data_IF_739217542069
#
_entry.id   IF_739217542069
#
_cell.length_a   1.000
_cell.length_b   1.000
_cell.length_c   1.000
_cell.angle_alpha   90.00
_cell.angle_beta   90.00
_cell.angle_gamma   90.00
#
_symmetry.space_group_name_H-M   'P 1'
#
loop_
_entity.id
_entity.type
_entity.pdbx_description
1 polymer ?
#
# COMPACT_ATOMS: atom_id res chain seq x y z
N UNK A 1 -42.95 -61.70 47.36
CA UNK A 1 -42.57 -60.53 48.31
C UNK A 1 -42.43 -61.54 49.80
N UNK A 2 -41.20 -62.15 50.55
CA UNK A 2 -40.89 -60.27 50.88
C UNK A 2 -39.31 -59.70 50.87
N UNK A 3 -38.59 -58.79 50.80
CA UNK A 3 -37.73 -58.17 52.12
C UNK A 3 -36.74 -59.23 53.05
N UNK A 4 -35.92 -58.84 53.15
CA UNK A 4 -34.78 -57.12 53.03
C UNK A 4 -32.96 -57.99 53.90
N UNK A 5 -32.74 -56.69 53.25
CA UNK A 5 -31.22 -56.07 53.94
C UNK A 5 -29.85 -56.50 52.93
N UNK A 6 -29.21 -55.07 53.70
CA UNK A 6 -27.69 -54.94 52.83
C UNK A 6 -26.86 -54.86 54.30
N UNK A 7 -25.52 -54.29 54.53
CA UNK A 7 -25.13 -53.95 53.63
C UNK A 7 -23.48 -54.58 53.74
N UNK A 8 -22.22 -54.00 52.63
CA UNK A 8 -20.84 -53.68 53.36
C UNK A 8 -20.19 -53.18 52.61
N UNK A 9 -19.33 -52.02 52.69
CA UNK A 9 -18.34 -51.90 51.63
C UNK A 9 -17.14 -52.72 51.26
N UNK A 10 -16.80 -52.64 50.35
CA UNK A 10 -15.07 -53.00 49.83
C UNK A 10 -14.13 -51.91 50.40
N UNK A 11 -12.87 -52.70 50.71
CA UNK A 11 -11.99 -51.80 51.33
C UNK A 11 -11.40 -50.63 50.11
N UNK A 12 -10.64 -49.72 50.65
CA UNK A 12 -9.64 -48.69 49.46
C UNK A 12 -8.51 -49.40 49.68
N UNK A 13 -7.76 -49.17 48.02
CA UNK A 13 -6.78 -49.47 47.39
C UNK A 13 -5.49 -48.30 48.01
N UNK A 14 -3.74 -48.76 48.38
CA UNK A 14 -3.25 -47.97 48.66
C UNK A 14 -2.91 -46.65 47.75
N UNK A 15 -2.40 -45.41 48.47
CA UNK A 15 -1.86 -44.26 47.93
C UNK A 15 -0.34 -44.37 47.07
N UNK A 16 -0.28 -44.35 45.92
CA UNK A 16 0.96 -44.05 45.05
C UNK A 16 1.80 -43.35 45.56
N UNK A 17 2.89 -44.16 46.00
CA UNK A 17 4.10 -42.97 46.23
C UNK A 17 4.49 -42.07 44.92
N UNK A 18 4.47 -40.58 45.36
CA UNK A 18 4.85 -39.50 44.57
C UNK A 18 5.92 -39.06 44.47
N UNK A 19 5.70 -38.83 42.71
CA UNK A 19 6.93 -38.65 41.66
C UNK A 19 7.15 -37.16 42.21
N UNK A 20 8.53 -37.12 42.03
CA UNK A 20 9.39 -35.51 42.15
C UNK A 20 8.75 -34.45 41.32
N UNK A 21 8.36 -33.46 41.94
CA UNK A 21 7.88 -31.87 40.90
C UNK A 21 8.48 -31.75 39.53
N UNK A 22 7.72 -31.95 38.64
CA UNK A 22 8.64 -31.56 37.44
C UNK A 22 7.96 -29.85 37.34
N UNK A 23 8.71 -28.84 37.25
CA UNK A 23 9.10 -27.45 37.32
C UNK A 23 8.63 -27.32 36.41
N UNK A 24 7.76 -26.24 36.32
CA UNK A 24 7.79 -25.18 34.93
C UNK A 24 7.03 -25.51 33.61
N UNK A 25 5.30 -24.91 33.79
CA UNK A 25 5.07 -24.84 33.00
C UNK A 25 5.61 -24.10 31.67
N UNK A 26 6.03 -24.02 30.44
CA UNK A 26 6.10 -22.57 29.38
C UNK A 26 5.24 -23.57 28.54
N UNK A 27 4.35 -22.88 28.15
CA UNK A 27 3.12 -23.15 27.25
C UNK A 27 4.24 -21.83 26.22
N UNK A 28 5.36 -22.54 25.14
CA UNK A 28 5.53 -22.09 24.23
C UNK A 28 4.40 -21.45 23.29
N UNK A 29 3.47 -20.18 24.04
CA UNK A 29 2.66 -19.44 23.18
C UNK A 29 3.95 -18.80 22.39
N UNK A 30 3.11 -18.54 20.16
CA UNK A 30 3.67 -18.17 19.69
C UNK A 30 4.05 -16.84 19.99
N UNK A 31 5.30 -16.63 19.77
CA UNK A 31 5.72 -15.25 19.83
C UNK A 31 4.95 -14.27 18.56
N UNK A 32 3.74 -13.91 19.49
CA UNK A 32 2.92 -13.02 18.16
C UNK A 32 3.67 -12.13 17.97
N UNK A 33 3.85 -11.57 17.09
CA UNK A 33 5.22 -10.71 17.08
C UNK A 33 4.12 -9.16 16.81
N UNK A 34 4.45 -8.13 17.23
CA UNK A 34 3.90 -7.13 17.88
C UNK A 34 3.16 -6.75 16.57
N UNK A 35 2.26 -6.55 16.09
CA UNK A 35 1.91 -5.60 14.63
C UNK A 35 2.51 -4.24 14.61
N UNK A 36 3.57 -3.39 13.97
CA UNK A 36 3.64 -2.08 13.98
C UNK A 36 3.30 -1.34 12.56
N UNK A 37 2.61 -0.66 12.48
CA UNK A 37 1.76 0.45 11.91
C UNK A 37 3.46 0.52 10.54
N UNK A 38 4.54 0.58 10.60
CA UNK A 38 5.48 0.42 9.54
C UNK A 38 5.23 -0.70 8.60
N UNK A 39 4.52 -1.80 9.13
CA UNK A 39 4.64 -3.27 8.41
C UNK A 39 3.54 -2.98 7.25
N UNK A 40 2.83 -1.90 7.10
CA UNK A 40 2.05 -1.39 5.93
C UNK A 40 2.89 0.58 5.48
N UNK A 41 2.64 0.50 6.51
CA UNK A 41 2.78 2.53 6.47
C UNK A 41 1.68 3.30 6.89
N UNK A 42 1.75 4.55 6.45
CA UNK A 42 1.79 5.50 7.43
C UNK A 42 0.53 6.26 6.54
N UNK A 43 -0.65 5.81 6.46
CA UNK A 43 -1.37 7.09 5.41
C UNK A 43 -1.75 8.40 6.36
N UNK A 44 -1.13 9.43 5.69
CA UNK A 44 -1.26 11.10 5.40
C UNK A 44 -1.99 11.55 4.09
N UNK A 45 -3.34 11.85 4.65
CA UNK A 45 -3.20 12.76 2.93
C UNK A 45 -3.08 13.79 2.98
N UNK A 46 -3.20 15.02 3.78
CA UNK A 46 -3.26 16.07 4.01
C UNK A 46 -1.21 16.48 4.30
N UNK A 47 -0.22 15.46 3.90
CA UNK A 47 0.92 15.69 4.00
C UNK A 47 1.37 17.39 3.34
N UNK A 48 2.22 17.71 3.91
CA UNK A 48 2.48 19.28 3.50
C UNK A 48 3.50 19.06 2.27
N UNK A 49 3.12 19.61 1.10
CA UNK A 49 4.15 19.81 -0.08
C UNK A 49 5.44 20.09 0.20
N UNK A 50 5.71 20.86 1.46
CA UNK A 50 7.32 20.93 2.12
C UNK A 50 7.79 19.65 1.88
N UNK A 51 6.90 19.06 2.30
CA UNK A 51 7.64 17.12 2.57
C UNK A 51 7.99 16.51 1.79
N UNK A 52 6.92 16.31 0.69
CA UNK A 52 7.40 16.17 -0.91
C UNK A 52 6.57 16.14 -1.70
N UNK A 53 6.41 15.95 -3.33
CA UNK A 53 5.62 16.29 -3.91
C UNK A 53 5.34 14.78 -4.85
N UNK A 54 5.86 13.60 -4.05
CA UNK A 54 5.34 12.28 -4.46
C UNK A 54 4.63 11.76 -3.77
N UNK A 55 3.67 10.58 -4.31
CA UNK A 55 2.86 9.96 -3.73
C UNK A 55 3.46 8.94 -2.40
N UNK A 56 4.39 8.73 -2.03
CA UNK A 56 4.97 7.92 -1.45
C UNK A 56 6.07 9.09 -0.93
N UNK A 57 6.70 9.15 0.40
CA UNK A 57 7.80 9.50 0.97
C UNK A 57 8.30 8.53 1.90
N UNK A 58 9.52 7.95 1.46
CA UNK A 58 10.28 7.26 2.24
C UNK A 58 11.31 8.62 3.83
N UNK A 59 10.78 8.07 5.14
CA UNK A 59 11.50 9.20 6.09
C UNK A 59 11.86 8.14 7.05
N UNK A 60 13.11 7.86 6.35
CA UNK A 60 13.84 6.43 7.65
C UNK A 60 13.33 5.03 7.38
N UNK A 61 12.35 4.88 8.19
CA UNK A 61 12.07 3.46 8.55
C UNK A 61 10.65 3.30 8.35
N UNK A 62 9.96 4.69 8.19
CA UNK A 62 8.71 5.24 7.88
C UNK A 62 8.28 4.98 6.82
N UNK A 63 7.53 4.63 6.03
CA UNK A 63 6.48 4.58 4.48
C UNK A 63 5.42 5.73 4.62
N UNK A 64 5.42 6.49 3.95
CA UNK A 64 4.50 7.53 3.99
C UNK A 64 3.97 7.61 2.49
N UNK A 65 2.02 7.69 2.65
CA UNK A 65 1.18 7.53 1.62
C UNK A 65 0.55 8.54 1.59
N UNK A 66 0.31 9.68 0.62
CA UNK A 66 -0.33 10.33 0.49
C UNK A 66 -1.93 10.00 -0.54
N UNK A 67 -1.46 9.38 -1.15
CA UNK A 67 -2.32 8.85 -2.18
C UNK A 67 -3.09 7.87 -1.35
N UNK A 68 -4.74 7.59 -1.52
CA UNK A 68 -5.33 6.48 -0.94
C UNK A 68 -5.42 5.08 -1.68
N UNK A 69 -5.16 5.55 -2.86
CA UNK A 69 -4.76 4.10 -3.65
C UNK A 69 -3.77 3.66 -3.92
N UNK A 70 -2.31 4.08 -3.33
CA UNK A 70 -1.16 3.44 -3.35
C UNK A 70 -1.18 3.08 -1.46
N UNK A 71 -2.13 3.84 -0.85
CA UNK A 71 -2.18 3.05 0.72
C UNK A 71 -2.78 2.05 0.72
N UNK A 72 -3.87 1.62 -0.31
CA UNK A 72 -5.42 0.44 0.16
C UNK A 72 -4.37 -0.88 -0.77
N UNK A 73 -3.79 -0.40 -2.09
CA UNK A 73 -3.21 -1.60 -2.83
C UNK A 73 -1.88 -2.18 -1.77
N UNK A 74 -1.47 -1.13 -0.80
CA UNK A 74 -0.70 -1.57 0.01
C UNK A 74 -1.36 -2.65 1.18
N UNK A 75 -2.49 -2.24 1.66
CA UNK A 75 -3.28 -2.76 2.47
C UNK A 75 -3.47 -4.29 2.05
N UNK A 76 -4.10 -4.56 1.13
CA UNK A 76 -4.16 -5.56 -0.11
C UNK A 76 -3.51 -6.47 0.03
N UNK A 77 -1.87 -5.79 -0.36
CA UNK A 77 -0.93 -7.05 -0.12
C UNK A 77 -0.35 -6.65 1.04
N UNK A 78 -0.53 -6.15 1.85
CA UNK A 78 -0.20 -6.97 3.46
C UNK A 78 -1.60 -7.95 4.27
N UNK A 79 -2.30 -7.74 3.49
CA UNK A 79 -3.59 -8.53 4.12
C UNK A 79 -3.60 -10.45 3.42
N UNK A 80 -2.82 -9.79 2.47
CA UNK A 80 -2.43 -11.32 1.22
C UNK A 80 -1.48 -12.61 2.03
N UNK A 81 -0.47 -11.48 2.90
CA UNK A 81 0.74 -11.90 3.61
C UNK A 81 0.67 -12.30 4.87
N UNK A 82 -0.13 -11.84 5.66
CA UNK A 82 -0.52 -11.70 6.79
C UNK A 82 -1.26 -11.93 7.40
N UNK A 83 -2.09 -11.98 8.69
CA UNK A 83 -3.35 -12.51 9.35
C UNK A 83 -4.05 -11.32 9.39
N UNK A 84 -5.20 -10.82 8.47
CA UNK A 84 -5.78 -10.36 7.85
C UNK A 84 -7.03 -9.97 9.15
N UNK A 85 -7.19 -10.92 10.44
CA UNK A 85 -8.03 -10.31 11.43
C UNK A 85 -6.97 -9.25 12.29
N UNK A 86 -5.83 -9.74 12.17
CA UNK A 86 -5.11 -8.69 13.56
C UNK A 86 -4.68 -7.32 12.53
N UNK A 87 -4.55 -7.10 11.05
CA UNK A 87 -4.57 -6.28 10.43
C UNK A 87 -5.76 -5.52 10.38
N UNK A 88 -6.83 -5.92 10.62
CA UNK A 88 -8.17 -4.70 10.20
C UNK A 88 -8.61 -4.01 11.78
N UNK A 89 -7.96 -4.90 12.78
CA UNK A 89 -8.09 -4.39 14.32
C UNK A 89 -6.79 -3.47 14.55
N UNK A 90 -5.67 -3.34 13.66
CA UNK A 90 -4.94 -2.02 13.50
C UNK A 90 -4.99 -1.01 12.54
N UNK A 91 -5.45 -1.11 11.28
CA UNK A 91 -5.22 -0.55 10.14
C UNK A 91 -5.48 0.94 10.93
N UNK A 92 -6.43 1.59 11.84
CA UNK A 92 -6.37 2.62 12.07
C UNK A 92 -5.44 3.10 12.89
N UNK A 93 -4.15 2.61 13.56
CA UNK A 93 -2.76 3.36 14.31
C UNK A 93 -2.07 3.06 12.62
N UNK A 94 -2.77 2.67 11.75
CA UNK A 94 -1.79 3.46 10.20
C UNK A 94 -1.99 4.83 9.66
N UNK A 95 -2.88 5.59 10.49
CA UNK A 95 -3.49 6.88 10.27
C UNK A 95 -3.05 8.45 10.95
N UNK A 96 -2.75 9.00 10.36
CA UNK A 96 -1.99 10.23 11.17
C UNK A 96 -3.45 11.60 10.46
N UNK A 97 -3.01 12.42 10.83
CA UNK A 97 -3.81 13.83 11.05
C UNK A 97 -4.97 14.13 10.93
N UNK A 98 -5.39 14.14 9.44
CA UNK A 98 -6.83 13.97 8.71
C UNK A 98 -7.57 13.04 8.49
N UNK A 99 -6.50 12.07 8.24
CA UNK A 99 -6.80 10.33 8.25
C UNK A 99 -7.61 9.75 9.48
N UNK A 100 -6.85 10.02 10.89
CA UNK A 100 -6.87 9.72 11.69
C UNK A 100 -8.41 10.87 12.73
N UNK A 101 -7.89 12.08 12.29
CA UNK A 101 -9.65 12.84 12.73
C UNK A 101 -10.91 11.65 12.56
N UNK A 102 -10.94 12.10 10.85
CA UNK A 102 -12.13 10.97 10.07
C UNK A 102 -12.47 9.60 10.84
N UNK A 103 -11.52 8.61 11.41
CA UNK A 103 -11.57 8.00 11.90
C UNK A 103 -12.40 8.24 13.51
N UNK A 104 -11.37 8.47 13.96
CA UNK A 104 -12.24 8.90 15.79
C UNK A 104 -13.16 9.58 16.11
N UNK A 105 -13.10 10.57 14.90
CA UNK A 105 -14.06 12.23 15.51
C UNK A 105 -15.30 12.16 14.36
N UNK A 106 -14.89 11.85 13.11
CA UNK A 106 -16.09 12.03 12.13
C UNK A 106 -16.58 10.95 12.20
N UNK A 107 -16.42 9.52 11.76
CA UNK A 107 -16.86 7.98 11.80
C UNK A 107 -17.73 7.66 12.96
N UNK A 108 -18.95 7.69 12.50
CA UNK A 108 -19.74 7.12 13.84
C UNK A 108 -19.69 5.72 14.28
N UNK A 109 -19.49 5.71 15.63
CA UNK A 109 -19.12 4.61 16.32
C UNK A 109 -19.57 2.84 15.87
N UNK A 110 -20.83 3.27 15.08
CA UNK A 110 -21.30 1.88 14.76
C UNK A 110 -20.69 1.22 13.42
N UNK A 111 -20.84 2.33 12.94
CA UNK A 111 -19.68 1.91 11.66
C UNK A 111 -18.72 1.53 11.54
N UNK A 112 -17.87 2.44 12.39
CA UNK A 112 -16.26 1.99 12.58
C UNK A 112 -16.22 0.42 13.43
N UNK A 113 -17.23 -0.15 14.13
CA UNK A 113 -17.44 -1.07 14.77
C UNK A 113 -17.81 -1.87 13.25
N UNK A 114 -18.38 -1.53 12.74
CA UNK A 114 -19.13 -2.81 11.46
C UNK A 114 -17.99 -2.86 10.70
N UNK A 115 -17.02 -2.23 10.25
CA UNK A 115 -15.95 -2.02 9.31
C UNK A 115 -14.60 -3.26 10.15
N UNK A 116 -14.50 -2.69 11.37
CA UNK A 116 -13.55 -3.58 12.18
C UNK A 116 -14.02 -5.19 12.34
N UNK A 117 -15.56 -5.21 12.35
CA UNK A 117 -15.70 -6.79 12.57
C UNK A 117 -16.37 -7.43 11.45
N UNK A 118 -16.00 -7.30 10.50
CA UNK A 118 -16.29 -7.70 8.95
C UNK A 118 -15.19 -8.88 8.68
N UNK A 119 -15.96 -9.56 8.75
CA UNK A 119 -14.99 -10.94 7.87
C UNK A 119 -15.21 -11.49 6.88
N UNK A 120 -14.85 -10.09 5.70
CA UNK A 120 -14.04 -10.03 4.54
C UNK A 120 -12.88 -9.43 4.18
N UNK A 121 -11.88 -10.08 5.11
CA UNK A 121 -10.64 -9.36 4.84
C UNK A 121 -10.47 -8.06 5.14
N UNK A 122 -10.13 -7.07 4.47
CA UNK A 122 -9.79 -5.78 4.39
C UNK A 122 -10.40 -4.90 3.58
N UNK A 123 -11.40 -5.53 3.11
CA UNK A 123 -12.26 -4.46 1.90
C UNK A 123 -13.43 -3.22 2.45
N UNK A 124 -14.26 -3.82 3.29
CA UNK A 124 -14.59 -2.66 4.27
C UNK A 124 -14.09 -1.54 4.67
N UNK A 125 -12.77 -2.17 4.94
CA UNK A 125 -11.72 -0.84 5.16
C UNK A 125 -11.16 0.04 3.85
N UNK A 126 -11.18 -0.89 2.64
CA UNK A 126 -10.64 -0.50 1.68
C UNK A 126 -11.52 0.47 0.92
N UNK A 127 -13.22 0.24 0.97
CA UNK A 127 -14.21 1.03 0.74
C UNK A 127 -14.53 2.41 0.96
N UNK A 128 -14.42 2.16 2.60
CA UNK A 128 -14.83 3.64 3.22
C UNK A 128 -13.69 4.16 3.50
N UNK A 129 -12.22 3.64 3.33
CA UNK A 129 -11.19 4.73 2.94
C UNK A 129 -11.19 5.51 1.24
N UNK A 130 -11.24 4.59 0.21
CA UNK A 130 -11.76 4.90 -0.88
C UNK A 130 -12.97 6.25 -0.67
N UNK A 131 -13.79 6.01 -0.25
CA UNK A 131 -14.87 6.71 -0.18
C UNK A 131 -14.64 7.70 0.72
N UNK A 132 -13.61 7.93 1.30
CA UNK A 132 -13.82 9.54 1.92
C UNK A 132 -12.43 9.87 1.18
N UNK A 133 -11.18 9.48 0.97
CA UNK A 133 -10.44 10.02 0.76
C UNK A 133 -10.25 9.61 -0.49
N UNK A 134 -11.14 9.49 -1.76
CA UNK A 134 -11.04 9.24 -3.05
C UNK A 134 -11.06 11.14 -3.71
N UNK A 135 -10.00 11.48 -4.19
CA UNK A 135 -9.86 12.60 -4.71
C UNK A 135 -10.53 12.65 -5.89
N UNK A 136 -11.54 14.00 -5.91
CA UNK A 136 -12.62 13.73 -7.46
C UNK A 136 -12.57 13.28 -8.46
N UNK A 137 -12.66 13.17 -8.92
CA UNK A 137 -12.26 12.22 -11.09
C UNK A 137 -12.34 13.59 -11.62
N UNK A 138 -12.57 14.38 -11.54
CA UNK A 138 -12.28 15.67 -12.30
C UNK A 138 -10.64 16.46 -11.90
N UNK A 139 -10.60 16.10 -10.62
CA UNK A 139 -9.18 17.06 -10.22
C UNK A 139 -8.16 15.88 -10.49
N UNK A 140 -8.40 14.30 -10.23
CA UNK A 140 -7.28 13.54 -10.79
C UNK A 140 -7.38 13.55 -12.73
N UNK A 141 -8.40 13.42 -13.00
CA UNK A 141 -8.21 13.53 -14.81
C UNK A 141 -7.20 14.92 -14.96
N UNK A 142 -7.65 16.34 -14.10
CA UNK A 142 -6.79 17.23 -14.23
C UNK A 142 -5.78 17.34 -14.20
N UNK A 143 -4.81 16.66 -13.02
CA UNK A 143 -3.53 15.62 -12.72
C UNK A 143 -3.06 15.20 -14.35
N UNK A 144 -4.16 14.14 -14.22
CA UNK A 144 -3.29 12.87 -15.79
C UNK A 144 -2.98 13.91 -17.12
N UNK A 145 -3.79 15.01 -16.93
CA UNK A 145 -4.32 16.02 -18.23
C UNK A 145 -2.78 16.77 -17.87
N UNK A 146 -2.46 17.35 -17.04
CA UNK A 146 -1.12 17.75 -17.09
C UNK A 146 0.03 17.48 -16.82
N UNK A 147 0.22 16.10 -16.29
CA UNK A 147 1.52 15.55 -16.31
C UNK A 147 2.03 15.38 -17.32
N UNK A 148 3.67 16.01 -17.63
CA UNK A 148 4.02 15.20 -18.98
C UNK A 148 5.41 14.91 -18.42
N UNK A 149 6.54 14.63 -19.23
CA UNK A 149 7.98 13.93 -18.96
C UNK A 149 9.06 14.78 -20.04
N UNK A 150 9.42 15.53 -19.77
CA UNK A 150 10.09 16.79 -20.79
C UNK A 150 11.34 16.98 -20.75
N UNK A 151 12.40 17.21 -21.53
CA UNK A 151 13.41 17.33 -21.86
C UNK A 151 14.07 18.03 -20.55
N UNK A 152 13.44 19.25 -19.85
CA UNK A 152 14.10 19.44 -18.15
C UNK A 152 14.06 17.92 -17.60
N UNK A 153 13.12 17.68 -17.36
CA UNK A 153 12.95 16.40 -16.54
C UNK A 153 14.50 15.65 -16.61
N UNK A 154 14.53 15.11 -18.00
CA UNK A 154 15.78 14.40 -18.40
C UNK A 154 17.12 15.02 -17.91
N UNK A 155 17.28 16.11 -17.69
CA UNK A 155 18.41 17.11 -17.73
C UNK A 155 18.26 16.96 -16.08
N UNK A 156 17.47 17.06 -15.65
CA UNK A 156 17.38 17.28 -14.13
C UNK A 156 17.28 15.97 -13.61
N UNK A 157 17.81 14.45 -14.29
CA UNK A 157 17.86 12.96 -13.93
C UNK A 157 16.83 12.60 -13.30
N UNK A 158 15.99 13.13 -13.32
CA UNK A 158 14.19 12.47 -12.67
C UNK A 158 14.16 11.07 -13.24
N UNK A 159 13.94 10.41 -12.63
CA UNK A 159 13.75 9.02 -12.89
C UNK A 159 12.14 8.65 -13.86
N UNK A 160 12.02 7.74 -15.03
CA UNK A 160 10.94 7.65 -15.92
C UNK A 160 10.09 6.98 -15.07
N UNK A 161 10.46 6.18 -14.26
CA UNK A 161 9.56 4.99 -12.99
C UNK A 161 8.49 5.93 -12.27
N UNK A 162 9.10 7.00 -11.73
CA UNK A 162 8.30 7.82 -10.78
C UNK A 162 7.15 8.54 -11.86
N UNK A 163 7.42 8.73 -12.96
CA UNK A 163 6.07 9.47 -13.42
C UNK A 163 5.38 8.79 -13.99
N UNK A 164 5.63 7.34 -14.89
CA UNK A 164 4.98 6.68 -15.14
C UNK A 164 3.93 6.08 -13.90
N UNK A 165 4.68 5.62 -12.26
CA UNK A 165 3.73 5.35 -11.70
C UNK A 165 2.65 6.56 -11.42
N UNK A 166 3.20 7.82 -11.15
CA UNK A 166 2.30 8.84 -10.92
C UNK A 166 1.14 8.89 -12.22
N UNK A 167 1.14 8.96 -13.26
CA UNK A 167 0.58 8.85 -14.17
C UNK A 167 -0.51 7.68 -14.12
N UNK A 168 0.27 6.06 -13.86
CA UNK A 168 -0.54 5.35 -13.53
C UNK A 168 -1.92 5.85 -12.44
N UNK A 169 -1.54 6.21 -11.51
CA UNK A 169 -2.06 6.50 -10.07
C UNK A 169 -2.86 7.65 -10.50
N UNK A 170 -2.96 8.14 -11.11
CA UNK A 170 -4.10 9.89 -11.94
C UNK A 170 -5.10 8.97 -12.57
N UNK A 171 -4.53 8.03 -13.52
CA UNK A 171 -5.05 7.26 -14.53
C UNK A 171 -6.70 6.74 -13.24
N UNK A 172 -5.97 5.54 -12.83
CA UNK A 172 -7.08 4.96 -11.63
C UNK A 172 -7.76 6.35 -11.11
N UNK A 173 -7.18 7.24 -10.46
CA UNK A 173 -8.16 7.76 -9.75
C UNK A 173 -9.39 8.78 -10.45
N UNK A 174 -9.15 8.71 -11.54
CA UNK A 174 -10.04 9.51 -12.58
C UNK A 174 -10.87 8.23 -13.64
N UNK A 175 -10.44 7.01 -13.54
CA UNK A 175 -11.30 5.86 -13.76
C UNK A 175 -10.96 5.45 -15.63
N UNK A 176 -9.76 6.19 -15.39
CA UNK A 176 -9.30 6.05 -16.97
C UNK A 176 -8.17 4.82 -17.07
N UNK A 177 -8.06 4.37 -15.73
CA UNK A 177 -6.90 2.88 -15.14
C UNK A 177 -7.03 1.61 -15.53
N UNK A 178 -8.12 1.01 -15.48
CA UNK A 178 -8.66 -0.42 -15.50
C UNK A 178 -8.23 -1.11 -15.87
N UNK A 179 -7.26 -0.67 -17.21
CA UNK A 179 -6.32 -1.87 -18.04
C UNK A 179 -4.78 -1.39 -17.94
N UNK A 180 -4.00 -1.70 -17.53
CA UNK A 180 -2.38 -1.48 -18.12
C UNK A 180 -2.29 -0.77 -19.40
N UNK A 181 -2.74 -1.22 -20.36
CA UNK A 181 -2.40 -0.39 -21.54
C UNK A 181 -2.99 0.85 -21.60
N UNK A 182 -4.41 1.31 -20.85
CA UNK A 182 -4.36 2.23 -21.33
C UNK A 182 -3.37 3.44 -20.10
N UNK A 183 -3.30 2.93 -18.88
CA UNK A 183 -2.46 3.40 -18.00
C UNK A 183 -0.49 3.74 -18.87
N UNK A 184 -0.47 2.98 -19.54
CA UNK A 184 1.24 2.85 -20.72
C UNK A 184 0.84 3.77 -21.77
N UNK A 185 -0.36 3.98 -22.37
CA UNK A 185 -0.87 4.88 -23.37
C UNK A 185 -0.91 6.54 -23.05
N UNK A 186 -1.27 6.46 -21.76
CA UNK A 186 -1.10 7.97 -21.15
C UNK A 186 0.25 8.31 -20.90
N UNK A 187 0.52 7.12 -20.60
CA UNK A 187 2.33 7.49 -19.68
C UNK A 187 2.75 7.89 -21.10
N UNK A 188 3.15 7.24 -22.29
CA UNK A 188 3.68 7.29 -23.90
C UNK A 188 2.92 8.86 -24.15
N UNK A 189 1.97 9.11 -24.23
CA UNK A 189 1.40 10.56 -25.13
C UNK A 189 1.95 11.79 -24.26
N UNK A 190 2.13 11.49 -22.81
CA UNK A 190 2.62 12.57 -22.02
C UNK A 190 4.10 12.87 -22.19
N UNK A 191 5.27 11.61 -22.97
CA UNK A 191 6.56 12.27 -22.89
C UNK A 191 6.45 12.74 -24.01
N UNK A 192 7.10 13.88 -24.22
CA UNK A 192 7.54 14.96 -24.97
C UNK A 192 8.14 14.55 -26.80
N UNK A 193 8.51 14.72 -27.77
CA UNK A 193 8.19 13.92 -29.26
C UNK A 193 10.10 14.05 -29.31
N UNK A 194 10.54 14.56 -28.92
CA UNK A 194 12.27 14.90 -28.85
C UNK A 194 12.62 13.84 -27.78
N UNK A 195 12.29 13.15 -26.84
CA UNK A 195 12.32 11.91 -26.01
C UNK A 195 12.10 10.59 -26.87
N UNK A 196 11.00 10.76 -27.39
CA UNK A 196 10.40 9.75 -28.42
C UNK A 196 11.15 9.16 -29.11
N UNK A 197 11.81 10.29 -29.96
CA UNK A 197 12.84 9.83 -31.17
C UNK A 197 13.79 9.43 -30.74
N UNK A 198 14.03 8.56 -29.36
CA UNK A 198 15.15 7.80 -28.89
C UNK A 198 14.58 6.18 -29.23
N UNK A 199 13.50 6.00 -29.73
CA UNK A 199 13.35 4.47 -29.73
C UNK A 199 12.34 4.21 -29.04
N UNK A 200 11.66 5.09 -28.65
CA UNK A 200 10.32 4.75 -28.19
C UNK A 200 9.16 4.54 -29.03
N UNK A 201 8.41 3.27 -29.14
CA UNK A 201 7.53 3.48 -30.10
C UNK A 201 6.23 3.17 -29.36
N UNK A 202 4.86 3.25 -30.22
CA UNK A 202 4.26 3.33 -29.67
C UNK A 202 3.37 2.31 -28.86
N UNK A 203 3.00 1.80 -27.50
CA UNK A 203 3.03 0.83 -27.06
C UNK A 203 1.74 0.04 -27.73
N UNK A 204 2.29 -1.66 -27.48
CA UNK A 204 1.08 -2.55 -27.84
C UNK A 204 -0.13 -3.05 -26.89
N UNK A 205 -1.24 -3.26 -27.43
CA UNK A 205 -2.34 -3.74 -26.06
C UNK A 205 -1.62 -4.61 -24.98
N UNK A 206 -0.84 -5.41 -25.31
CA UNK A 206 0.11 -6.29 -24.46
C UNK A 206 0.74 -5.44 -23.60
N UNK A 207 1.44 -4.50 -24.12
CA UNK A 207 2.36 -3.87 -23.00
C UNK A 207 1.71 -3.45 -21.46
N UNK A 208 2.57 -3.71 -20.90
CA UNK A 208 2.12 -3.96 -19.34
C UNK A 208 3.26 -3.00 -18.71
N UNK A 209 2.75 -2.10 -17.40
CA UNK A 209 3.07 -0.79 -17.31
C UNK A 209 4.79 -1.34 -16.75
N UNK A 210 5.37 -2.44 -16.23
CA UNK A 210 6.60 -2.78 -16.09
C UNK A 210 7.64 -3.03 -17.36
N UNK A 211 7.11 -3.61 -18.31
CA UNK A 211 7.52 -3.43 -19.82
C UNK A 211 7.94 -2.25 -20.10
N UNK A 212 6.96 -0.91 -20.24
CA UNK A 212 7.23 0.64 -20.51
C UNK A 212 8.06 0.43 -19.41
N UNK A 213 8.01 0.69 -18.31
CA UNK A 213 9.01 1.53 -17.43
C UNK A 213 10.62 1.00 -18.01
N UNK A 214 10.51 -0.75 -18.21
CA UNK A 214 11.93 -1.37 -18.75
C UNK A 214 12.64 -0.38 -19.94
N UNK A 215 11.81 -0.19 -20.41
CA UNK A 215 12.19 0.52 -21.91
C UNK A 215 12.39 1.77 -21.56
N UNK A 216 12.07 2.36 -20.99
CA UNK A 216 12.23 4.12 -20.66
C UNK A 216 13.12 3.84 -19.69
N UNK A 217 13.97 2.83 -19.12
CA UNK A 217 14.85 2.73 -17.70
C UNK A 217 16.30 2.72 -18.94
N UNK A 218 15.67 1.81 -20.26
CA UNK A 218 17.08 1.68 -21.08
C UNK A 218 17.24 2.84 -21.97
N UNK A 219 16.35 3.74 -22.08
CA UNK A 219 16.54 5.08 -23.06
C UNK A 219 17.01 6.34 -22.35
N UNK A 220 16.53 6.16 -21.01
CA UNK A 220 17.15 7.45 -20.06
C UNK A 220 18.44 7.55 -20.08
N UNK A 221 19.40 6.94 -20.32
CA UNK A 221 20.96 7.03 -20.34
C UNK A 221 20.99 7.65 -21.44
N UNK A 222 20.40 7.66 -22.50
CA UNK A 222 20.86 8.16 -23.82
C UNK A 222 20.16 9.59 -24.19
N UNK A 223 18.73 10.05 -23.12
CA UNK A 223 18.47 11.31 -22.98
C UNK A 223 18.91 12.12 -22.04
N UNK A 224 19.51 11.23 -21.01
CA UNK A 224 20.22 12.09 -20.10
C UNK A 224 21.60 12.76 -20.41
N UNK A 225 22.72 11.70 -21.32
CA UNK A 225 23.89 11.98 -22.00
C UNK A 225 23.48 13.16 -22.59
N UNK A 226 22.67 12.74 -23.85
CA UNK A 226 22.42 13.91 -25.19
C UNK A 226 22.20 15.38 -24.15
N UNK A 227 21.19 15.07 -23.79
CA UNK A 227 21.01 16.93 -23.05
C UNK A 227 21.36 17.96 -21.95
N UNK A 228 22.28 16.51 -20.83
CA UNK A 228 23.02 17.55 -20.40
C UNK A 228 24.68 17.82 -20.80
N UNK A 229 24.61 17.05 -22.63
CA UNK A 229 25.96 17.49 -23.28
C UNK A 229 25.66 18.78 -23.69
N UNK A 230 24.62 19.04 -24.21
CA UNK A 230 23.52 20.49 -24.94
C UNK A 230 24.00 21.46 -23.92
N UNK A 231 23.27 20.88 -22.45
CA UNK A 231 23.64 22.36 -21.71
C UNK A 231 24.82 22.84 -21.66
N UNK A 232 25.70 22.09 -21.13
CA UNK A 232 27.06 22.39 -21.00
C UNK A 232 27.73 23.26 -22.13
N UNK A 233 27.12 23.19 -23.54
CA UNK A 233 27.59 23.70 -24.53
C UNK A 233 27.08 25.20 -25.13
N UNK A 234 25.92 25.47 -24.73
CA UNK A 234 24.96 26.21 -24.34
C UNK A 234 25.59 27.19 -23.55
N UNK A 235 25.82 27.04 -22.15
CA UNK A 235 26.79 27.70 -20.93
C UNK A 235 27.94 28.25 -21.83
N UNK A 236 28.68 27.89 -22.50
CA UNK A 236 29.95 28.57 -23.15
C UNK A 236 30.06 29.17 -23.94
N UNK A 237 28.59 29.53 -24.26
CA UNK A 237 28.75 30.41 -25.19
C UNK A 237 27.87 32.00 -24.30
#
# INVERSE_FOLDING_TARGET
MPVQQGPSGLPGTPGEPGLPGLAGGNNGAPLTVPWKPHDVGIFWPNIPTSYSTGDIINEGKEQYYHNVHSFVARVRVAAATRDATTLRQNLDLCFKREAQDWWTNQLSHVTRVGIMADNNGVEEWVKALEKQFWEAPSVALSKLQAMRYTIQDAQSHREPSEYVTAIATAAKGCGQGDTEFAQVLHAFRGIDSNLRRFGIDEPEERTTIQEFIDLLNRKKVNWFNHYTQNKQKENKE
#
